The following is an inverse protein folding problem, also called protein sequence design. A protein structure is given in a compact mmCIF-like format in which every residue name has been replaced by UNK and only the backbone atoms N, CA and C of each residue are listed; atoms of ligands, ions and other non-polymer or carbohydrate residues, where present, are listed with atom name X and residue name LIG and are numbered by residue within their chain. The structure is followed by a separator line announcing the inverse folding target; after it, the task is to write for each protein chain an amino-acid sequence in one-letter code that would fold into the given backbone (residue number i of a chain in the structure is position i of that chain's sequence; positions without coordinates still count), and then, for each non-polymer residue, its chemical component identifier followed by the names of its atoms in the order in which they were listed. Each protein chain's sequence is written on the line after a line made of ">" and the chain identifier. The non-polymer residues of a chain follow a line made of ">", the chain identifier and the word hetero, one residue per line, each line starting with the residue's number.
data_IF_805371255636
#
_entry.id   IF_805371255636
#
_cell.length_a   1.000
_cell.length_b   1.000
_cell.length_c   1.000
_cell.angle_alpha   90.00
_cell.angle_beta   90.00
_cell.angle_gamma   90.00
#
_symmetry.space_group_name_H-M   'P 1'
#
loop_
_entity.id
_entity.type
_entity.pdbx_description
1 polymer ?
#
# COMPACT_ATOMS: atom_id res chain seq x y z
N UNK A 1 20.02 2.84 4.05
CA UNK A 1 19.92 3.18 2.38
C UNK A 1 20.21 5.10 2.50
N UNK A 2 21.03 5.51 2.03
CA UNK A 2 20.74 6.99 1.62
C UNK A 2 20.24 6.93 0.25
N UNK A 3 18.97 7.69 0.50
CA UNK A 3 18.47 8.04 -0.12
C UNK A 3 18.51 9.15 -0.94
N UNK A 4 18.90 9.45 -2.37
CA UNK A 4 19.44 10.76 -3.42
C UNK A 4 18.56 12.05 -3.34
N UNK A 5 18.89 13.02 -2.96
CA UNK A 5 17.97 14.19 -3.04
C UNK A 5 17.52 14.79 -4.52
N UNK A 6 16.38 13.75 -5.33
CA UNK A 6 15.40 14.01 -5.95
C UNK A 6 14.10 13.86 -6.03
N UNK A 7 13.11 14.39 -6.51
CA UNK A 7 11.77 14.80 -6.25
C UNK A 7 10.88 13.07 -6.03
N UNK A 8 12.16 12.07 -7.06
CA UNK A 8 12.16 10.76 -6.86
C UNK A 8 12.15 9.75 -5.29
N UNK A 9 13.48 10.29 -4.79
CA UNK A 9 13.98 10.32 -3.67
C UNK A 9 13.27 10.88 -2.23
N UNK A 10 12.44 11.91 -2.85
CA UNK A 10 11.75 12.51 -1.49
C UNK A 10 10.37 12.18 -1.20
N UNK A 11 10.21 11.71 -2.52
CA UNK A 11 8.38 10.00 -2.51
C UNK A 11 9.02 9.01 -1.98
N UNK A 12 9.86 8.30 -2.11
CA UNK A 12 10.67 7.25 -1.41
C UNK A 12 10.84 7.58 0.23
N UNK A 13 11.26 8.80 0.61
CA UNK A 13 11.40 8.97 2.09
C UNK A 13 10.14 9.57 2.62
N UNK A 14 9.06 10.19 1.92
CA UNK A 14 8.31 9.78 2.54
C UNK A 14 6.78 8.41 2.55
N UNK A 15 7.39 7.25 1.48
CA UNK A 15 7.23 6.49 1.67
C UNK A 15 7.22 5.63 2.80
N UNK A 16 8.82 5.62 3.10
CA UNK A 16 9.32 4.74 4.60
C UNK A 16 8.61 5.75 5.81
N UNK A 17 8.04 6.92 5.48
CA UNK A 17 7.67 7.45 6.91
C UNK A 17 5.76 7.38 6.97
N UNK A 18 5.92 6.81 6.16
CA UNK A 18 4.26 6.27 6.14
C UNK A 18 3.50 4.86 6.65
N UNK A 19 4.80 4.43 6.58
CA UNK A 19 4.72 3.41 7.59
C UNK A 19 3.83 2.22 6.64
N UNK A 20 4.64 1.50 5.54
CA UNK A 20 3.58 0.89 5.09
C UNK A 20 3.08 -0.39 5.16
N UNK A 21 2.08 -1.33 5.71
CA UNK A 21 1.67 -2.27 5.86
C UNK A 21 0.64 -3.16 5.27
N UNK A 22 0.71 -4.26 5.50
CA UNK A 22 0.31 -5.14 5.06
C UNK A 22 -1.56 -5.28 5.93
N UNK A 23 -2.40 -4.69 4.99
CA UNK A 23 -3.81 -4.56 5.49
C UNK A 23 -4.29 -6.22 5.87
N UNK A 24 -4.25 -7.41 5.42
CA UNK A 24 -4.12 -8.20 6.11
C UNK A 24 -3.61 -8.90 7.42
N UNK A 25 -2.35 -8.96 7.05
CA UNK A 25 -1.52 -9.16 8.37
C UNK A 25 -1.09 -8.41 9.17
N UNK A 26 -1.25 -6.85 9.13
CA UNK A 26 -0.03 -5.85 10.14
C UNK A 26 1.43 -5.91 9.95
N UNK A 27 2.38 -6.98 8.61
CA UNK A 27 3.65 -7.13 8.45
C UNK A 27 3.85 -6.05 7.50
N UNK A 28 4.76 -5.46 7.65
CA UNK A 28 5.84 -4.55 6.45
C UNK A 28 5.31 -4.65 5.32
N UNK A 29 4.80 -4.27 4.68
CA UNK A 29 4.59 -4.17 3.14
C UNK A 29 6.02 -4.42 2.69
N UNK A 30 5.78 -5.52 1.47
CA UNK A 30 6.48 -6.07 0.48
C UNK A 30 6.97 -7.47 0.81
N UNK A 31 7.11 -8.48 0.09
CA UNK A 31 7.75 -9.97 0.08
C UNK A 31 8.63 -9.78 -0.69
N UNK A 32 9.49 -11.08 -0.60
CA UNK A 32 10.74 -11.08 -0.79
C UNK A 32 10.71 -12.48 -1.68
N UNK A 33 12.07 -12.73 -2.15
CA UNK A 33 11.90 -14.15 -2.84
C UNK A 33 11.92 -15.30 -1.79
N UNK A 34 11.27 -16.19 -2.24
CA UNK A 34 11.12 -17.53 -1.61
C UNK A 34 9.67 -17.07 -0.58
N UNK A 35 9.35 -16.07 -0.51
CA UNK A 35 8.02 -15.71 0.45
C UNK A 35 6.71 -16.59 0.71
N UNK A 36 6.28 -17.73 1.24
CA UNK A 36 5.24 -17.95 1.17
C UNK A 36 4.00 -17.17 1.18
N UNK A 37 4.23 -16.01 1.87
CA UNK A 37 3.12 -14.41 1.78
C UNK A 37 2.34 -14.87 0.25
N UNK A 38 1.28 -14.78 0.55
CA UNK A 38 0.03 -14.31 -0.65
C UNK A 38 0.68 -12.40 -1.06
N UNK A 39 -0.23 -12.62 -2.09
CA UNK A 39 -0.01 -10.92 -2.59
C UNK A 39 -0.58 -10.24 -1.46
N UNK A 40 0.60 -9.62 -1.01
CA UNK A 40 -0.16 -8.28 -0.07
C UNK A 40 -0.79 -7.37 -0.19
N UNK A 41 -1.86 -6.86 0.21
CA UNK A 41 -2.52 -5.39 0.20
C UNK A 41 -1.84 -4.36 1.31
N UNK A 42 -0.95 -3.52 0.46
CA UNK A 42 -0.06 -2.43 0.88
C UNK A 42 -1.21 -1.19 0.97
N UNK A 43 -1.24 -0.52 2.49
CA UNK A 43 -1.48 0.48 2.63
C UNK A 43 -0.81 1.32 3.81
N UNK A 44 -0.71 2.44 3.62
CA UNK A 44 0.22 3.62 4.85
C UNK A 44 -0.49 3.52 6.13
N UNK A 45 0.15 2.94 7.40
CA UNK A 45 -0.67 3.36 8.53
C UNK A 45 -0.74 4.41 9.13
N UNK A 46 0.37 5.38 8.89
CA UNK A 46 0.08 7.12 9.24
C UNK A 46 0.35 7.76 7.89
N UNK A 47 -0.48 9.25 7.77
CA UNK A 47 -0.48 9.90 7.41
C UNK A 47 0.49 11.34 7.11
N UNK A 48 1.41 11.12 6.40
CA UNK A 48 2.82 12.02 6.78
C UNK A 48 1.96 13.43 5.53
N UNK A 49 1.09 13.64 4.89
CA UNK A 49 0.72 14.81 3.52
C UNK A 49 -0.58 14.60 3.12
N UNK A 50 -0.71 15.56 2.22
CA UNK A 50 -2.38 15.37 1.26
C UNK A 50 -1.93 14.08 0.45
N UNK A 51 -0.55 14.10 -0.34
CA UNK A 51 -0.43 13.21 -1.49
C UNK A 51 -0.64 11.64 -0.14
N UNK A 52 -0.87 11.40 0.85
CA UNK A 52 -0.63 10.19 1.41
C UNK A 52 -2.26 9.75 0.80
N UNK A 53 -2.14 8.55 0.26
CA UNK A 53 -3.35 7.66 0.42
C UNK A 53 -4.34 7.45 1.20
N UNK A 54 -6.10 6.70 1.33
CA UNK A 54 -6.43 6.49 2.45
C UNK A 54 -5.40 5.02 3.40
N UNK A 55 -5.40 5.70 4.53
CA UNK A 55 -4.65 4.70 5.04
C UNK A 55 -5.52 3.88 5.58
N UNK A 56 -4.96 2.60 6.79
CA UNK A 56 -5.31 1.21 7.07
C UNK A 56 -6.48 1.40 8.12
N UNK A 57 -6.35 2.64 8.97
CA UNK A 57 -7.67 2.84 10.38
C UNK A 57 -8.71 3.85 9.04
N UNK A 58 -8.47 4.28 8.37
CA UNK A 58 -9.65 5.41 7.79
C UNK A 58 -10.78 4.20 6.91
N UNK A 59 -9.99 2.74 6.63
CA UNK A 59 -10.59 1.99 5.90
C UNK A 59 -11.60 1.25 6.50
N UNK A 60 -12.79 0.92 5.88
CA UNK A 60 -13.97 0.49 6.78
C UNK A 60 -13.94 -1.21 6.60
N UNK A 61 -14.07 -1.96 7.45
CA UNK A 61 -14.13 -3.82 6.74
C UNK A 61 -14.19 -4.03 5.71
N UNK A 62 -15.69 -3.95 5.56
CA UNK A 62 -15.60 -3.99 4.40
C UNK A 62 -14.98 -3.71 2.87
N UNK A 63 -14.43 -2.38 3.07
CA UNK A 63 -13.22 -2.02 1.72
C UNK A 63 -11.92 -3.03 2.08
N UNK A 64 -11.15 -3.33 3.63
CA UNK A 64 -10.27 -4.00 3.37
C UNK A 64 -10.40 -5.14 2.87
N UNK A 65 -11.41 -6.00 3.46
CA UNK A 65 -12.04 -7.51 2.37
C UNK A 65 -12.26 -7.24 1.19
N UNK A 66 -13.24 -6.35 0.36
CA UNK A 66 -12.81 -6.35 -1.30
C UNK A 66 -11.28 -5.83 -1.39
N UNK A 67 -11.25 -5.47 -0.85
CA UNK A 67 -9.74 -5.14 -1.92
C UNK A 67 -8.79 -6.44 -1.44
N UNK A 68 -8.53 -6.73 -0.53
CA UNK A 68 -7.55 -8.01 -0.29
C UNK A 68 -8.24 -8.81 -1.18
N UNK A 69 -9.33 -9.50 -1.15
CA UNK A 69 -10.10 -10.35 -2.41
C UNK A 69 -9.61 -9.87 -3.81
N UNK A 70 -9.98 -8.59 -3.66
CA UNK A 70 -9.04 -8.16 -5.66
C UNK A 70 -7.91 -8.84 -5.85
N UNK A 71 -7.00 -8.27 -4.48
CA UNK A 71 -5.49 -8.46 -4.80
C UNK A 71 -5.24 -9.63 -4.87
N UNK A 72 -5.80 -10.65 -4.10
CA UNK A 72 -5.56 -12.25 -4.18
C UNK A 72 -5.94 -12.69 -5.64
N UNK A 73 -7.11 -12.69 -6.13
CA UNK A 73 -7.44 -12.51 -7.74
C UNK A 73 -6.70 -12.24 -8.57
N UNK A 74 -6.19 -11.07 -8.18
CA UNK A 74 -5.85 -10.63 -9.85
C UNK A 74 -3.85 -11.21 -9.36
N UNK A 75 -3.35 -12.01 -8.03
CA UNK A 75 -2.20 -12.48 -7.79
C UNK A 75 -1.20 -11.35 -8.35
N UNK A 76 -0.05 -12.13 -8.83
CA UNK A 76 1.48 -11.10 -8.89
C UNK A 76 2.07 -11.48 -10.74
N UNK A 77 1.33 -10.96 -11.87
CA UNK A 77 1.34 -11.26 -12.85
C UNK A 77 3.30 -11.18 -13.36
N UNK A 78 3.06 -11.94 -14.21
CA UNK A 78 4.94 -11.99 -14.39
C UNK A 78 5.10 -10.56 -15.62
N UNK A 79 3.86 -9.69 -15.55
CA UNK A 79 4.69 -8.70 -17.09
C UNK A 79 4.04 -7.70 -15.98
N UNK A 80 3.29 -6.61 -16.61
CA UNK A 80 2.60 -5.10 -15.93
C UNK A 80 2.30 -5.38 -14.95
N UNK A 81 2.31 -4.37 -13.77
CA UNK A 81 2.16 -4.64 -12.72
C UNK A 81 0.02 -4.33 -12.63
N UNK A 82 -0.69 -5.24 -12.12
CA UNK A 82 -1.98 -4.85 -12.15
C UNK A 82 -2.37 -4.41 -10.60
N UNK A 83 -3.42 -2.95 -10.63
CA UNK A 83 -3.82 -2.62 -9.87
C UNK A 83 -5.05 -2.94 -9.59
N UNK A 84 -5.19 -2.74 -7.69
CA UNK A 84 -6.93 -3.11 -7.64
C UNK A 84 -7.38 -1.76 -7.55
N UNK A 85 -8.67 -1.71 -7.86
CA UNK A 85 -9.57 -0.09 -7.82
C UNK A 85 -9.16 0.43 -6.78
N UNK A 86 -8.74 1.95 -6.75
CA UNK A 86 -8.59 2.97 -6.09
C UNK A 86 -9.80 3.64 -4.89
N UNK A 87 -9.14 3.02 -3.54
CA UNK A 87 -10.29 3.85 -2.80
C UNK A 87 -9.54 5.16 -2.49
N UNK A 88 -10.61 6.18 -2.83
CA UNK A 88 -10.08 7.77 -2.78
C UNK A 88 -10.89 8.15 -1.17
N UNK A 89 -9.76 9.39 -0.48
CA UNK A 89 -10.56 9.64 0.52
C UNK A 89 -11.33 10.55 0.14
N UNK A 90 -12.89 10.42 0.80
CA UNK A 90 -13.37 11.69 0.93
C UNK A 90 -13.19 13.20 0.67
N UNK A 91 -12.96 13.69 0.23
CA UNK A 91 -12.19 15.36 0.17
C UNK A 91 -13.49 15.98 0.99
N UNK A 92 -12.61 16.57 2.42
CA UNK A 92 -13.12 17.69 2.81
C UNK A 92 -12.98 18.71 1.98
N UNK A 93 -14.56 19.27 2.18
CA UNK A 93 -14.92 20.63 1.50
C UNK A 93 -14.10 21.62 2.03
#
# INVERSE_FOLDING_TARGET
>A
MAVRKTKKGLALKRWFKEDWKDVKTGKACGRQKGDKRSTPYCRPSKRISSKTPKTTKEMTSTEKRSRIRQKNRLGQPAGKPRRVQSLRRKRSK
#
